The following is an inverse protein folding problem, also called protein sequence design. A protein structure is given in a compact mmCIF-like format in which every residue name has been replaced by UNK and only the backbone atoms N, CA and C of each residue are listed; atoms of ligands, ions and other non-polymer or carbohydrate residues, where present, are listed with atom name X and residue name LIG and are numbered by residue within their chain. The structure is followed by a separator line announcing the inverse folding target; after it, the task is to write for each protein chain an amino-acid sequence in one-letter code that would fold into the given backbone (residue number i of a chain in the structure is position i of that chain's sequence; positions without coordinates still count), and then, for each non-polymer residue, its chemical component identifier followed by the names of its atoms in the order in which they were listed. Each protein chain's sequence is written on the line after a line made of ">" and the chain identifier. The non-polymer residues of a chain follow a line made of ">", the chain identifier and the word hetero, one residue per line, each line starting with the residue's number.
data_IF_912873530734
#
_entry.id   IF_912873530734
#
_cell.length_a   1.000
_cell.length_b   1.000
_cell.length_c   1.000
_cell.angle_alpha   90.00
_cell.angle_beta   90.00
_cell.angle_gamma   90.00
#
_symmetry.space_group_name_H-M   'P 1'
#
loop_
_entity.id
_entity.type
_entity.pdbx_description
1 polymer ?
#
# COMPACT_ATOMS: atom_id res chain seq x y z
N UNK A 1 14.03 -6.00 30.48
CA UNK A 1 14.69 -4.54 30.10
C UNK A 1 15.15 -4.93 28.51
N UNK A 2 16.30 -5.57 28.34
CA UNK A 2 16.42 -5.96 26.67
C UNK A 2 15.47 -6.45 25.95
N UNK A 3 14.85 -7.43 26.44
CA UNK A 3 13.68 -8.08 25.72
C UNK A 3 12.72 -6.77 25.09
N UNK A 4 12.26 -6.17 26.37
CA UNK A 4 11.22 -5.10 25.48
C UNK A 4 11.37 -4.58 24.60
N UNK A 5 13.03 -3.67 24.74
CA UNK A 5 13.89 -3.13 24.14
C UNK A 5 13.91 -3.02 22.67
N UNK A 6 13.96 -4.79 22.33
CA UNK A 6 14.05 -5.60 21.02
C UNK A 6 13.09 -5.62 20.65
N UNK A 7 11.76 -5.99 20.90
CA UNK A 7 10.53 -5.92 20.34
C UNK A 7 10.19 -4.84 20.05
N UNK A 8 9.98 -3.68 20.76
CA UNK A 8 9.91 -1.98 20.37
C UNK A 8 10.91 -1.95 18.84
N UNK A 9 12.28 -2.40 19.32
CA UNK A 9 12.93 -1.66 17.58
C UNK A 9 12.32 -2.36 16.46
N UNK A 10 12.02 -4.20 16.67
CA UNK A 10 11.51 -4.13 15.36
C UNK A 10 10.06 -3.73 15.19
N UNK A 11 9.62 -3.75 16.41
CA UNK A 11 7.99 -3.27 16.06
C UNK A 11 8.07 -1.75 14.81
N UNK A 12 8.81 -0.90 15.76
CA UNK A 12 9.23 0.36 14.87
C UNK A 12 9.64 0.13 13.54
N UNK A 13 11.20 -0.28 13.38
CA UNK A 13 11.42 -0.45 11.94
C UNK A 13 10.29 -0.94 10.65
N UNK A 14 9.63 -2.53 11.27
CA UNK A 14 9.19 -2.46 9.69
C UNK A 14 8.00 -1.54 10.21
N UNK A 15 7.20 -0.91 11.45
CA UNK A 15 5.88 -0.08 11.39
C UNK A 15 6.78 0.95 10.05
N UNK A 16 7.65 1.49 10.41
CA UNK A 16 8.16 3.05 9.53
C UNK A 16 8.67 2.02 8.43
N UNK A 17 8.82 1.18 7.71
CA UNK A 17 9.27 0.31 6.25
C UNK A 17 7.85 0.51 5.60
N UNK A 18 6.38 -0.07 6.22
CA UNK A 18 5.50 0.07 6.11
C UNK A 18 4.90 1.27 5.51
N UNK A 19 4.88 2.16 6.40
CA UNK A 19 4.58 3.80 6.27
C UNK A 19 4.88 4.18 5.45
N UNK A 20 6.66 4.05 4.92
CA UNK A 20 7.55 4.60 3.56
C UNK A 20 6.90 4.15 2.45
N UNK A 21 6.64 2.58 2.68
CA UNK A 21 5.84 1.89 1.69
C UNK A 21 4.50 2.31 0.62
N UNK A 22 3.53 2.47 1.87
CA UNK A 22 2.29 2.65 2.13
C UNK A 22 2.53 4.04 1.30
N UNK A 23 2.95 5.08 1.59
CA UNK A 23 3.22 6.75 0.87
C UNK A 23 3.67 6.89 0.05
N UNK A 24 4.63 5.98 -0.36
CA UNK A 24 5.66 5.97 -1.78
C UNK A 24 4.64 5.49 -2.82
N UNK A 25 3.56 4.20 -2.42
CA UNK A 25 2.63 3.63 -3.27
C UNK A 25 1.63 4.89 -3.48
N UNK A 26 0.95 5.74 -2.72
CA UNK A 26 -0.05 6.73 -2.58
C UNK A 26 0.81 8.28 -3.62
N UNK A 27 1.92 8.24 -3.28
CA UNK A 27 2.48 9.61 -4.02
C UNK A 27 2.58 9.53 -6.00
N UNK A 28 2.66 8.11 -5.94
CA UNK A 28 2.93 7.89 -7.31
C UNK A 28 1.78 7.97 -8.36
N UNK A 29 0.44 7.99 -7.70
CA UNK A 29 -0.77 8.45 -8.61
C UNK A 29 -0.83 9.79 -8.22
N UNK A 30 -0.45 11.02 -7.98
CA UNK A 30 -0.59 12.20 -7.96
C UNK A 30 0.48 12.45 -9.85
N UNK A 31 1.66 11.64 -10.01
CA UNK A 31 2.59 11.95 -11.16
C UNK A 31 2.17 10.68 -12.25
N UNK A 32 0.67 9.97 -12.30
CA UNK A 32 0.71 8.75 -13.08
C UNK A 32 1.03 8.74 -14.40
N UNK A 33 0.69 9.74 -15.03
CA UNK A 33 0.87 10.08 -16.59
C UNK A 33 2.56 9.76 -16.87
N UNK A 34 3.11 10.96 -15.87
CA UNK A 34 4.67 11.47 -16.14
C UNK A 34 5.13 9.22 -15.44
N UNK A 35 4.54 9.08 -14.74
CA UNK A 35 5.29 7.58 -14.42
C UNK A 35 4.83 6.37 -15.18
N UNK A 36 3.66 6.75 -15.65
CA UNK A 36 3.90 5.81 -16.67
C UNK A 36 4.21 6.01 -17.92
N UNK A 37 4.50 7.18 -19.12
CA UNK A 37 6.00 7.71 -19.76
C UNK A 37 6.98 7.09 -19.40
N UNK A 38 7.49 6.98 -17.95
CA UNK A 38 8.85 6.29 -17.96
C UNK A 38 8.60 5.17 -17.94
N UNK A 39 8.11 4.61 -16.99
CA UNK A 39 7.44 2.63 -16.92
C UNK A 39 7.50 1.95 -18.40
N UNK A 40 7.16 2.89 -19.25
CA UNK A 40 6.70 2.06 -20.80
C UNK A 40 8.04 1.67 -21.34
N UNK A 41 8.88 2.81 -21.30
CA UNK A 41 10.35 2.69 -21.47
C UNK A 41 11.15 1.32 -21.28
N UNK A 42 10.65 1.13 -20.21
CA UNK A 42 11.62 -0.45 -19.57
C UNK A 42 11.07 -1.27 -20.11
N UNK A 43 10.06 -1.47 -20.48
CA UNK A 43 9.43 -2.89 -21.52
C UNK A 43 9.47 -3.11 -22.95
N UNK A 44 10.12 -3.88 -23.64
CA UNK A 44 10.20 -4.41 -25.13
C UNK A 44 8.24 -3.64 -25.62
N UNK A 45 8.28 -3.40 -27.00
CA UNK A 45 7.28 -2.80 -27.46
C UNK A 45 6.43 -4.14 -28.04
N UNK A 46 6.76 -5.44 -28.31
CA UNK A 46 5.88 -6.16 -28.61
C UNK A 46 5.46 -7.58 -27.51
N UNK A 47 5.73 -6.65 -26.19
CA UNK A 47 5.14 -7.39 -24.81
C UNK A 47 4.05 -6.77 -24.64
N UNK A 48 2.92 -8.05 -24.15
CA UNK A 48 1.64 -7.84 -23.27
C UNK A 48 1.73 -6.66 -22.34
N UNK A 49 2.94 -6.53 -21.37
CA UNK A 49 2.67 -5.06 -20.41
C UNK A 49 3.46 -3.95 -21.22
N UNK A 50 3.54 -4.00 -22.05
CA UNK A 50 4.39 -2.37 -22.62
C UNK A 50 2.78 -2.48 -23.57
N UNK A 51 2.26 -2.84 -23.92
CA UNK A 51 0.72 -3.08 -25.13
C UNK A 51 -0.16 -2.20 -23.37
N UNK A 52 -0.59 -2.79 -22.61
CA UNK A 52 -1.50 -2.55 -21.48
C UNK A 52 -0.76 -1.07 -20.93
N UNK A 53 0.17 -0.81 -20.80
CA UNK A 53 1.09 0.00 -20.27
C UNK A 53 0.90 1.72 -21.20
N UNK A 54 1.04 1.44 -22.48
CA UNK A 54 1.43 2.19 -23.27
C UNK A 54 -0.36 2.69 -23.64
N UNK A 55 -1.54 1.96 -23.87
CA UNK A 55 -2.83 2.17 -23.49
C UNK A 55 -3.52 3.07 -22.54
N UNK A 56 -2.89 2.67 -20.85
CA UNK A 56 -2.63 3.50 -20.29
C UNK A 56 -2.54 5.08 -20.20
N UNK A 57 -1.56 5.06 -20.64
CA UNK A 57 -1.24 6.48 -20.54
C UNK A 57 -1.39 6.91 -21.91
N UNK A 58 -1.85 6.66 -22.93
CA UNK A 58 -2.64 7.13 -24.23
C UNK A 58 -4.04 7.68 -23.13
N UNK A 59 -4.93 6.76 -22.34
CA UNK A 59 -5.82 6.81 -21.60
C UNK A 59 -5.80 8.35 -20.89
N UNK A 60 -5.25 8.39 -19.93
CA UNK A 60 -4.87 9.00 -19.05
C UNK A 60 -4.41 10.53 -19.63
N UNK A 61 -3.28 10.46 -20.83
CA UNK A 61 -3.07 11.29 -21.04
C UNK A 61 -4.07 12.40 -21.79
N UNK A 62 -4.94 11.70 -22.85
CA UNK A 62 -5.87 12.06 -23.23
C UNK A 62 -6.89 12.62 -22.24
N UNK A 63 -7.24 11.84 -21.31
CA UNK A 63 -8.17 12.67 -20.12
C UNK A 63 -7.42 13.74 -19.32
N UNK A 64 -6.35 14.05 -18.96
CA UNK A 64 -5.44 15.26 -18.48
C UNK A 64 -5.39 16.22 -19.86
N UNK A 65 -5.33 16.25 -21.19
CA UNK A 65 -5.62 17.54 -22.01
C UNK A 65 -6.69 17.57 -21.95
N UNK A 66 -8.01 17.02 -21.64
CA UNK A 66 -9.44 17.29 -22.43
C UNK A 66 -10.11 17.55 -21.27
N UNK A 67 -9.76 16.75 -19.89
CA UNK A 67 -10.63 17.19 -18.98
C UNK A 67 -9.63 17.01 -17.51
N UNK A 68 -8.91 17.68 -17.68
CA UNK A 68 -8.02 17.86 -16.32
C UNK A 68 -8.28 17.81 -14.93
N UNK A 69 -9.43 17.86 -14.49
CA UNK A 69 -10.01 17.78 -13.63
C UNK A 69 -10.55 16.57 -12.58
N UNK A 70 -10.65 15.70 -13.88
CA UNK A 70 -10.48 13.85 -13.54
C UNK A 70 -9.38 13.84 -12.67
N UNK A 71 -7.91 14.37 -13.37
CA UNK A 71 -7.05 13.94 -12.46
C UNK A 71 -7.44 14.12 -10.55
N UNK A 72 -8.09 15.44 -10.28
CA UNK A 72 -8.25 15.55 -8.84
C UNK A 72 -8.79 14.03 -8.37
N UNK A 73 -9.47 13.17 -8.64
CA UNK A 73 -9.99 11.96 -7.92
C UNK A 73 -8.48 11.16 -7.72
N UNK A 74 -6.96 11.34 -8.55
CA UNK A 74 -6.06 10.44 -8.34
C UNK A 74 -5.24 11.43 -7.03
N UNK A 75 -5.49 12.94 -7.37
CA UNK A 75 -5.04 13.55 -5.70
C UNK A 75 -5.85 13.03 -4.51
N UNK A 76 -6.93 12.77 -4.35
CA UNK A 76 -7.57 12.59 -3.51
C UNK A 76 -7.64 10.90 -2.70
N UNK A 77 -6.92 9.76 -4.07
CA UNK A 77 -6.10 8.88 -3.71
C UNK A 77 -5.20 9.17 -3.18
N UNK A 78 -4.11 9.65 -3.85
CA UNK A 78 -2.65 9.75 -3.02
C UNK A 78 -3.26 9.92 -1.65
N UNK A 79 -3.77 11.35 -1.10
CA UNK A 79 -4.44 11.44 0.12
C UNK A 79 -4.84 10.55 1.16
N UNK A 80 -5.63 9.83 0.43
CA UNK A 80 -6.31 8.96 1.46
C UNK A 80 -5.20 7.56 1.87
N UNK A 81 -3.66 7.46 0.87
CA UNK A 81 -2.85 6.64 1.55
C UNK A 81 -1.75 7.49 2.93
N UNK A 82 -1.49 8.96 2.79
CA UNK A 82 -1.11 10.09 3.49
C UNK A 82 -1.50 9.71 4.28
N UNK A 83 -3.26 10.11 4.60
CA UNK A 83 -4.34 9.78 6.15
C UNK A 83 -3.75 8.66 6.78
N UNK A 84 -3.92 7.31 5.96
CA UNK A 84 -3.71 6.02 6.24
C UNK A 84 -2.10 5.99 6.86
N UNK A 85 -1.42 6.66 6.66
CA UNK A 85 0.03 6.28 6.78
C UNK A 85 0.08 7.44 8.33
N UNK A 86 -0.40 7.90 8.37
CA UNK A 86 -0.81 9.00 9.92
C UNK A 86 -1.15 8.21 11.12
N UNK A 87 -2.71 7.41 10.82
CA UNK A 87 -2.80 6.47 11.76
C UNK A 87 -1.84 5.48 12.16
N UNK A 88 -0.81 5.01 11.26
CA UNK A 88 0.53 4.32 12.07
C UNK A 88 1.23 4.74 12.32
N UNK A 89 1.37 6.18 12.42
CA UNK A 89 1.94 6.99 13.68
C UNK A 89 2.10 6.66 15.34
N UNK A 90 0.11 6.27 15.30
CA UNK A 90 -0.07 6.11 16.66
C UNK A 90 0.94 5.12 17.17
N UNK A 91 1.24 3.89 16.33
CA UNK A 91 1.61 2.36 16.71
C UNK A 91 3.49 2.96 16.73
N UNK A 92 3.80 3.81 16.28
CA UNK A 92 4.74 4.07 16.63
C UNK A 92 5.21 4.82 17.63
N UNK A 93 4.02 5.66 18.64
CA UNK A 93 4.00 5.99 19.49
C UNK A 93 4.03 4.90 20.74
N UNK A 94 2.71 4.11 20.28
CA UNK A 94 2.32 3.13 21.65
C UNK A 94 2.08 1.85 20.93
N UNK A 95 2.70 0.80 20.41
CA UNK A 95 2.16 -0.32 19.80
C UNK A 95 0.87 -1.01 20.09
N UNK A 96 0.93 -1.10 21.49
CA UNK A 96 -0.25 -2.05 22.35
C UNK A 96 -1.66 -1.35 22.59
N UNK A 97 -1.56 -0.05 22.82
CA UNK A 97 -2.58 0.47 22.43
C UNK A 97 -2.87 0.84 21.23
N UNK A 98 -2.54 0.78 20.45
CA UNK A 98 -2.84 1.04 18.62
C UNK A 98 -2.67 -0.26 17.95
N UNK A 99 -3.07 -1.66 18.37
CA UNK A 99 -2.60 -2.68 17.90
C UNK A 99 -3.77 -2.71 16.92
N UNK A 100 -5.27 -2.16 16.94
CA UNK A 100 -6.35 -2.17 15.94
C UNK A 100 -5.73 -1.80 14.89
N UNK A 101 -4.89 -0.44 14.51
CA UNK A 101 -4.47 -0.18 13.56
C UNK A 101 -3.79 -0.96 12.36
N UNK A 102 -3.15 -2.50 13.04
CA UNK A 102 -2.15 -3.34 12.55
C UNK A 102 -3.36 -4.08 11.95
N UNK A 103 -4.49 -3.96 12.91
CA UNK A 103 -5.44 -5.33 12.70
C UNK A 103 -5.98 -5.34 11.56
N UNK A 104 -6.38 -3.88 11.47
CA UNK A 104 -7.00 -3.01 10.05
C UNK A 104 -5.74 -3.15 9.22
N UNK A 105 -4.89 -3.02 9.19
CA UNK A 105 -3.97 -3.32 7.94
C UNK A 105 -4.10 -4.35 7.58
N UNK A 106 -4.21 -5.54 8.41
CA UNK A 106 -3.84 -6.93 8.09
C UNK A 106 -5.58 -7.13 7.06
N UNK A 107 -6.71 -6.55 7.62
CA UNK A 107 -8.26 -6.87 6.94
C UNK A 107 -8.03 -6.19 5.62
N UNK A 108 -7.30 -4.79 5.56
CA UNK A 108 -7.44 -4.03 4.30
C UNK A 108 -6.60 -5.48 3.16
N UNK A 109 -5.12 -5.80 3.45
CA UNK A 109 -4.57 -6.58 2.54
C UNK A 109 -5.24 -8.20 2.37
N UNK A 110 -6.37 -8.19 2.90
CA UNK A 110 -7.54 -9.57 2.60
C UNK A 110 -8.08 -8.78 1.46
N UNK A 111 -8.48 -7.81 1.89
CA UNK A 111 -9.60 -7.02 1.07
C UNK A 111 -9.29 -6.57 -0.25
N UNK A 112 -8.24 -6.34 -0.45
CA UNK A 112 -7.85 -5.93 -1.88
C UNK A 112 -7.98 -7.00 -2.86
N UNK A 113 -7.52 -8.12 -2.52
CA UNK A 113 -7.94 -9.17 -3.45
C UNK A 113 -8.96 -9.60 -3.99
N UNK A 114 -10.19 -9.66 -3.27
CA UNK A 114 -11.40 -9.35 -3.92
C UNK A 114 -11.90 -8.02 -4.91
N UNK A 115 -11.57 -7.14 -4.43
CA UNK A 115 -11.51 -6.20 -4.79
C UNK A 115 -11.14 -6.04 -5.86
N UNK A 116 -9.93 -6.27 -6.39
CA UNK A 116 -9.02 -6.29 -7.76
C UNK A 116 -9.54 -7.61 -8.30
N UNK A 117 -9.90 -8.37 -8.06
CA UNK A 117 -10.69 -9.44 -9.04
C UNK A 117 -11.71 -9.06 -9.53
N UNK A 118 -13.11 -8.80 -8.83
CA UNK A 118 -14.11 -8.11 -8.97
C UNK A 118 -14.34 -7.00 -9.42
N UNK A 119 -13.83 -6.31 -8.90
CA UNK A 119 -14.14 -4.48 -9.64
C UNK A 119 -12.91 -4.70 -11.00
N UNK A 120 -11.93 -5.30 -11.27
CA UNK A 120 -10.68 -5.17 -11.81
C UNK A 120 -11.55 -6.12 -13.37
N UNK A 121 -12.30 -7.11 -12.78
CA UNK A 121 -12.64 -7.78 -14.03
C UNK A 121 -14.22 -7.08 -14.51
N UNK A 122 -14.72 -6.44 -13.83
CA UNK A 122 -16.00 -5.47 -14.23
C UNK A 122 -15.41 -4.21 -15.08
N UNK A 123 -14.41 -3.39 -14.82
CA UNK A 123 -13.58 -2.58 -15.31
C UNK A 123 -12.77 -3.00 -16.55
N UNK A 124 -12.99 -4.18 -16.58
CA UNK A 124 -12.01 -4.75 -17.95
C UNK A 124 -10.55 -4.89 -18.13
N UNK A 125 -10.00 -4.96 -16.69
CA UNK A 125 -8.68 -4.59 -16.50
C UNK A 125 -7.99 -6.62 -16.70
N UNK A 126 -6.68 -6.11 -17.63
CA UNK A 126 -6.25 -7.47 -17.34
C UNK A 126 -5.64 -8.52 -16.27
N UNK A 127 -6.06 -9.72 -16.73
CA UNK A 127 -5.59 -10.64 -15.40
C UNK A 127 -4.18 -10.38 -14.75
N UNK A 128 -3.22 -10.50 -15.61
CA UNK A 128 -1.80 -10.15 -15.11
C UNK A 128 -2.00 -9.33 -14.34
N UNK A 129 -2.43 -7.65 -14.48
CA UNK A 129 -2.11 -6.21 -13.63
C UNK A 129 -3.29 -6.28 -12.25
N UNK A 130 -4.78 -7.08 -12.47
CA UNK A 130 -5.27 -8.01 -11.41
C UNK A 130 -4.39 -8.36 -10.29
N UNK A 131 -3.27 -9.46 -10.88
CA UNK A 131 -2.42 -10.27 -10.19
C UNK A 131 -1.49 -9.31 -9.10
N UNK A 132 -0.86 -8.08 -9.95
CA UNK A 132 -0.01 -7.35 -9.32
C UNK A 132 -0.95 -6.30 -8.01
N UNK A 133 -2.23 -5.68 -8.58
CA UNK A 133 -3.41 -5.57 -7.34
C UNK A 133 -2.93 -5.92 -6.38
N UNK A 134 -3.35 -7.61 -6.37
CA UNK A 134 -3.27 -8.72 -5.53
C UNK A 134 -2.12 -9.01 -4.94
N UNK A 135 -0.65 -8.30 -5.67
CA UNK A 135 0.21 -8.71 -4.75
C UNK A 135 0.60 -7.74 -3.93
N UNK A 136 -0.02 -6.78 -3.60
CA UNK A 136 -0.16 -5.15 -2.63
C UNK A 136 -0.45 -5.93 -1.10
N UNK A 137 -1.76 -6.71 -1.18
CA UNK A 137 -2.04 -7.69 -0.06
C UNK A 137 -1.53 -8.57 0.68
N UNK A 138 -0.90 -9.26 -0.46
CA UNK A 138 -0.18 -10.82 0.08
C UNK A 138 1.34 -10.05 0.45
N UNK A 139 2.28 -9.13 -0.20
CA UNK A 139 3.39 -8.04 0.25
C UNK A 139 3.23 -7.82 1.45
N UNK A 140 2.02 -6.91 1.80
CA UNK A 140 1.88 -5.86 2.94
C UNK A 140 1.46 -6.36 4.20
N UNK A 141 0.63 -7.70 3.85
CA UNK A 141 0.34 -8.26 5.49
C UNK A 141 1.90 -8.91 5.99
N UNK A 142 2.89 -9.49 5.57
CA UNK A 142 3.97 -9.58 5.73
C UNK A 142 4.58 -8.76 7.01
N UNK A 143 4.76 -7.38 6.83
CA UNK A 143 5.70 -6.35 7.83
C UNK A 143 4.36 -6.67 8.43
N UNK A 144 3.27 -6.24 8.40
CA UNK A 144 1.72 -5.79 9.62
C UNK A 144 1.65 -7.56 10.60
N UNK A 145 1.79 -8.51 10.09
CA UNK A 145 2.04 -10.02 10.96
C UNK A 145 3.04 -9.71 11.91
N UNK A 146 4.83 -9.51 11.37
CA UNK A 146 5.62 -9.33 12.11
C UNK A 146 5.52 -8.64 13.00
N UNK A 147 5.03 -7.41 13.01
CA UNK A 147 4.70 -5.93 14.01
C UNK A 147 3.77 -6.46 14.79
N UNK A 148 2.53 -7.53 14.54
CA UNK A 148 1.56 -7.73 15.77
C UNK A 148 2.04 -8.83 16.09
N UNK A 149 2.87 -9.71 15.89
CA UNK A 149 3.23 -10.62 16.38
C UNK A 149 3.99 -10.30 17.81
N UNK A 150 4.66 -9.15 17.51
CA UNK A 150 5.77 -8.64 18.49
C UNK A 150 4.67 -7.39 19.14
N UNK A 151 3.43 -6.96 19.12
CA UNK A 151 3.08 -6.16 19.85
C UNK A 151 2.52 -7.10 20.90
N UNK A 152 1.62 -8.60 20.61
CA UNK A 152 0.63 -9.40 21.40
C UNK A 152 2.70 -9.86 22.49
N UNK A 153 3.53 -9.77 21.82
CA UNK A 153 4.61 -10.63 22.99
C UNK A 153 5.13 -9.45 23.87
N UNK A 154 5.03 -7.88 23.24
CA UNK A 154 5.35 -6.84 24.20
C UNK A 154 4.44 -6.87 25.49
N UNK A 155 2.91 -6.69 24.70
CA UNK A 155 1.60 -7.05 25.76
C UNK A 155 1.93 -7.79 26.82
N UNK A 156 2.12 -8.94 26.78
CA UNK A 156 2.36 -10.17 27.61
C UNK A 156 3.44 -9.96 28.33
N UNK A 157 4.77 -9.39 28.00
CA UNK A 157 5.93 -9.01 28.91
C UNK A 157 5.31 -8.04 29.67
N UNK A 158 4.37 -6.92 29.50
CA UNK A 158 4.03 -6.02 30.34
C UNK A 158 2.99 -6.70 31.22
N UNK A 159 2.14 -6.91 31.19
CA UNK A 159 1.35 -7.60 32.16
C UNK A 159 2.01 -8.83 33.18
N UNK A 160 3.00 -9.25 32.75
CA UNK A 160 4.10 -10.11 33.24
C UNK A 160 5.07 -8.97 34.41
N UNK A 161 5.25 -7.82 34.48
CA UNK A 161 5.92 -7.69 34.93
C UNK A 161 5.19 -6.65 36.28
N UNK A 162 3.85 -6.48 35.94
CA UNK A 162 2.81 -5.84 37.43
C UNK A 162 2.69 -6.33 38.00
#
# INVERSE_FOLDING_TARGET
>A
MKRIAHHKRIIRNWCIFFIISLVLSGITAFAVETGLSWIITWWPEQSILHEWLYKSYEAVRATNINYPFIAYGYDWLAFGHIVIAIFFIGVLKDPVRNVWVIKTGCIACVLVIPLALIAGHIRQIPIFWRLIDCSFGVIGIIPLTIVYRNILLLEKIQHNNK
#
